data_IF_045291705767
#
_entry.id   IF_045291705767
#
_cell.length_a   1.000
_cell.length_b   1.000
_cell.length_c   1.000
_cell.angle_alpha   90.00
_cell.angle_beta   90.00
_cell.angle_gamma   90.00
#
_symmetry.space_group_name_H-M   'P 1'
#
loop_
_entity.id
_entity.type
_entity.pdbx_description
1 polymer ?
#
# COMPACT_ATOMS: atom_id res chain seq x y z
N UNK A 1 -3.97 -26.74 -9.43
CA UNK A 1 -3.44 -24.71 -8.69
C UNK A 1 -3.21 -23.65 -10.08
N UNK A 2 -2.14 -24.62 -10.46
CA UNK A 2 -1.09 -23.77 -11.80
C UNK A 2 -2.31 -23.26 -12.99
N UNK A 3 -3.19 -24.75 -13.31
CA UNK A 3 -3.79 -24.49 -14.33
C UNK A 3 -4.99 -23.30 -14.11
N UNK A 4 -5.62 -23.32 -13.11
CA UNK A 4 -6.95 -22.90 -12.67
C UNK A 4 -6.31 -21.43 -12.77
N UNK A 5 -5.10 -21.14 -12.39
CA UNK A 5 -4.87 -19.52 -12.29
C UNK A 5 -4.52 -18.54 -13.33
N UNK A 6 -4.06 -20.09 -14.14
CA UNK A 6 -4.16 -19.63 -15.86
C UNK A 6 -5.26 -19.20 -16.67
N UNK A 7 -6.25 -20.31 -16.20
CA UNK A 7 -7.58 -19.76 -16.88
C UNK A 7 -8.35 -18.38 -16.45
N UNK A 8 -8.24 -18.06 -15.03
CA UNK A 8 -8.15 -16.95 -14.58
C UNK A 8 -7.65 -15.67 -15.28
N UNK A 9 -6.61 -15.79 -15.06
CA UNK A 9 -5.51 -14.84 -16.09
C UNK A 9 -6.08 -14.50 -17.36
N UNK A 10 -6.18 -15.33 -18.01
CA UNK A 10 -7.01 -15.49 -19.50
C UNK A 10 -8.31 -14.86 -19.52
N UNK A 11 -8.81 -15.19 -18.83
CA UNK A 11 -10.24 -14.60 -18.56
C UNK A 11 -9.99 -13.10 -18.40
N UNK A 12 -8.96 -12.83 -17.23
CA UNK A 12 -9.01 -10.95 -17.25
C UNK A 12 -8.13 -10.14 -18.25
N UNK A 13 -6.87 -10.80 -19.16
CA UNK A 13 -6.93 -10.58 -20.34
C UNK A 13 -6.47 -11.84 -21.18
N UNK A 14 -7.16 -11.42 -22.15
CA UNK A 14 -7.23 -13.29 -23.29
C UNK A 14 -6.06 -13.04 -24.05
N UNK A 15 -5.68 -12.08 -24.34
CA UNK A 15 -4.47 -11.40 -25.55
C UNK A 15 -3.13 -11.34 -24.80
N UNK A 16 -3.00 -11.47 -23.56
CA UNK A 16 -1.66 -11.70 -22.82
C UNK A 16 -1.13 -13.24 -22.46
N UNK A 17 -0.11 -12.93 -23.55
CA UNK A 17 1.18 -14.14 -22.92
C UNK A 17 1.32 -14.56 -21.69
N UNK A 18 1.09 -15.88 -21.51
CA UNK A 18 1.09 -16.45 -20.03
C UNK A 18 2.59 -17.24 -19.87
N UNK A 19 3.67 -16.66 -19.36
CA UNK A 19 4.92 -17.89 -18.84
C UNK A 19 4.83 -18.20 -17.35
N UNK A 20 5.27 -19.32 -17.52
CA UNK A 20 5.68 -20.08 -16.18
C UNK A 20 6.69 -19.43 -16.01
N UNK A 21 7.30 -19.26 -15.01
CA UNK A 21 8.53 -19.01 -14.40
C UNK A 21 8.57 -19.52 -13.16
N UNK A 22 9.70 -20.07 -13.03
CA UNK A 22 10.91 -21.12 -11.62
C UNK A 22 11.27 -19.67 -10.94
N UNK A 23 10.85 -18.93 -9.99
CA UNK A 23 11.86 -18.01 -9.07
C UNK A 23 12.34 -16.38 -9.87
N UNK A 24 11.11 -16.37 -10.75
CA UNK A 24 11.90 -15.20 -11.59
C UNK A 24 12.93 -15.77 -12.98
N UNK A 25 13.08 -17.09 -13.32
CA UNK A 25 14.17 -17.28 -13.97
C UNK A 25 12.80 -17.69 -15.44
N UNK A 26 13.21 -16.30 -16.33
CA UNK A 26 12.88 -16.22 -17.77
C UNK A 26 13.71 -15.89 -18.77
N UNK A 27 14.09 -16.20 -19.84
CA UNK A 27 14.33 -15.44 -20.98
C UNK A 27 14.30 -14.83 -21.19
N UNK A 28 15.08 -13.48 -20.85
CA UNK A 28 14.88 -12.10 -21.40
C UNK A 28 14.32 -11.23 -22.37
N UNK A 29 14.77 -12.27 -23.91
CA UNK A 29 13.90 -11.86 -25.20
C UNK A 29 12.81 -12.00 -25.45
N UNK A 30 11.97 -12.97 -24.21
CA UNK A 30 10.77 -13.11 -24.30
C UNK A 30 9.84 -12.22 -23.41
N UNK A 31 10.66 -11.41 -22.45
CA UNK A 31 9.77 -10.09 -22.32
C UNK A 31 10.19 -8.98 -22.60
N UNK A 32 11.14 -8.74 -23.11
CA UNK A 32 11.89 -6.98 -23.49
C UNK A 32 11.46 -6.90 -24.95
N UNK A 33 11.48 -6.07 -25.06
CA UNK A 33 11.21 -5.86 -26.85
C UNK A 33 10.46 -6.63 -27.42
N UNK A 34 9.48 -7.16 -26.90
CA UNK A 34 8.22 -7.57 -27.65
C UNK A 34 7.23 -6.99 -28.79
N UNK A 35 7.19 -6.02 -28.68
CA UNK A 35 6.42 -5.10 -29.91
C UNK A 35 5.03 -5.35 -29.89
N UNK A 36 4.37 -5.86 -28.40
CA UNK A 36 2.88 -6.33 -28.01
C UNK A 36 2.38 -5.35 -27.34
N UNK A 37 3.21 -4.09 -27.51
CA UNK A 37 2.43 -3.28 -26.93
C UNK A 37 2.01 -2.22 -28.37
N UNK A 38 0.75 -1.85 -28.00
CA UNK A 38 -0.12 -1.17 -29.15
C UNK A 38 -0.98 -0.21 -28.29
N UNK A 39 -0.81 1.04 -28.78
CA UNK A 39 -1.63 2.25 -27.77
C UNK A 39 -3.27 2.14 -28.42
N UNK A 40 -3.26 2.40 -29.68
CA UNK A 40 -4.19 2.05 -30.36
C UNK A 40 -5.54 1.19 -29.77
N UNK A 41 -4.89 0.01 -29.86
CA UNK A 41 -5.79 -1.68 -29.05
C UNK A 41 -6.24 -1.27 -27.46
N UNK A 42 -4.89 -0.70 -27.05
CA UNK A 42 -5.08 -0.02 -25.08
C UNK A 42 -5.70 0.90 -25.32
N UNK A 43 -5.94 1.88 -26.12
CA UNK A 43 -6.90 2.79 -25.53
C UNK A 43 -8.55 2.52 -26.15
N UNK A 44 -8.66 1.39 -26.79
CA UNK A 44 -10.08 0.93 -26.89
C UNK A 44 -10.31 0.01 -26.41
N UNK A 45 -9.87 -0.54 -25.26
CA UNK A 45 -10.44 -1.61 -23.89
C UNK A 45 -11.43 -0.82 -23.62
N UNK A 46 -12.49 -1.57 -23.02
CA UNK A 46 -13.43 -0.81 -22.87
C UNK A 46 -12.99 -0.08 -21.02
N UNK A 47 -12.13 -0.82 -20.29
CA UNK A 47 -11.93 -0.33 -18.76
C UNK A 47 -10.95 0.81 -19.05
N UNK A 48 -10.06 1.31 -20.25
CA UNK A 48 -9.44 2.13 -20.50
C UNK A 48 -10.00 3.29 -20.39
N UNK A 49 -10.87 3.53 -21.70
CA UNK A 49 -12.13 4.33 -21.98
C UNK A 49 -12.90 4.68 -20.85
N UNK A 50 -13.46 4.10 -19.84
CA UNK A 50 -13.99 4.45 -18.80
C UNK A 50 -13.18 5.19 -17.74
N UNK A 51 -12.47 5.09 -17.56
CA UNK A 51 -10.93 5.90 -16.88
C UNK A 51 -11.12 7.26 -17.52
N UNK A 52 -10.76 7.20 -18.87
CA UNK A 52 -10.24 8.37 -19.49
C UNK A 52 -11.92 9.32 -19.24
N UNK A 53 -12.66 8.96 -19.68
CA UNK A 53 -13.86 9.27 -19.44
C UNK A 53 -14.22 10.51 -17.74
N UNK A 54 -13.66 9.70 -17.29
CA UNK A 54 -13.78 10.27 -15.66
C UNK A 54 -14.82 9.16 -14.79
N UNK A 55 -16.11 8.44 -15.72
CA UNK A 55 -16.46 7.61 -15.49
C UNK A 55 -15.41 6.52 -14.15
N UNK A 56 -15.68 6.57 -13.08
CA UNK A 56 -14.91 5.71 -12.28
C UNK A 56 -15.94 4.55 -12.06
N UNK A 57 -15.20 3.42 -12.59
CA UNK A 57 -16.37 2.29 -12.65
C UNK A 57 -15.02 1.83 -11.17
N UNK A 58 -15.73 1.92 -10.16
CA UNK A 58 -15.63 1.94 -9.25
C UNK A 58 -14.83 0.00 -8.82
N UNK A 59 -14.06 -0.66 -9.11
CA UNK A 59 -13.49 -1.90 -8.70
C UNK A 59 -14.16 -2.49 -7.36
N UNK A 60 -14.65 -1.70 -6.75
CA UNK A 60 -15.29 -2.20 -5.71
C UNK A 60 -16.77 -2.73 -5.88
N UNK A 61 -17.46 -2.02 -7.61
CA UNK A 61 -18.56 -2.81 -7.89
C UNK A 61 -18.34 -4.13 -8.77
N UNK A 62 -17.02 -4.48 -9.20
CA UNK A 62 -16.91 -5.32 -9.87
C UNK A 62 -15.78 -7.08 -9.41
N UNK A 63 -15.44 -6.08 -8.58
CA UNK A 63 -14.66 -6.86 -7.52
C UNK A 63 -14.54 -7.16 -6.18
N UNK A 64 -15.57 -6.49 -5.81
CA UNK A 64 -15.40 -5.99 -4.47
C UNK A 64 -14.29 -6.14 -3.78
N UNK A 65 -13.43 -5.25 -4.18
CA UNK A 65 -11.79 -4.77 -3.86
C UNK A 65 -11.90 -3.01 -3.49
N UNK A 66 -11.60 -2.96 -2.27
CA UNK A 66 -11.86 -1.69 -1.92
C UNK A 66 -10.55 -0.83 -1.03
N UNK A 67 -10.51 0.35 -0.60
CA UNK A 67 -9.25 0.45 -0.27
C UNK A 67 -9.88 1.85 1.03
N UNK A 68 -8.85 1.58 2.06
CA UNK A 68 -8.94 2.50 3.14
C UNK A 68 -7.54 2.73 3.81
N UNK A 69 -7.68 4.20 4.58
CA UNK A 69 -6.48 4.91 5.11
C UNK A 69 -6.90 4.77 6.93
N UNK A 70 -5.88 3.72 7.05
CA UNK A 70 -5.75 4.40 8.60
C UNK A 70 -5.15 5.03 9.40
N UNK A 71 -5.32 5.65 10.29
CA UNK A 71 -4.88 6.82 10.69
C UNK A 71 -4.71 7.42 12.04
N UNK A 72 -3.87 7.17 12.99
CA UNK A 72 -3.75 7.47 14.51
C UNK A 72 -2.29 8.23 14.62
N UNK A 73 -2.52 9.04 15.90
CA UNK A 73 -1.69 10.00 16.40
C UNK A 73 -0.64 10.10 17.20
N UNK A 74 -0.73 8.41 17.80
CA UNK A 74 -0.04 7.61 19.22
C UNK A 74 0.52 7.19 18.62
N UNK A 75 1.99 6.58 19.41
CA UNK A 75 2.76 5.63 18.67
C UNK A 75 2.24 3.95 18.99
N UNK A 76 2.69 3.18 18.39
CA UNK A 76 2.31 1.51 18.18
C UNK A 76 3.12 0.99 19.41
N UNK A 77 2.56 0.36 20.55
CA UNK A 77 3.73 -0.74 21.25
C UNK A 77 4.01 -1.65 20.25
N UNK A 78 5.42 -2.40 20.66
CA UNK A 78 6.32 -3.02 19.18
C UNK A 78 5.43 -4.35 19.70
N UNK A 79 5.35 -5.11 20.80
CA UNK A 79 4.92 -6.21 20.99
C UNK A 79 3.73 -6.68 20.87
N UNK A 80 2.39 -5.20 20.78
CA UNK A 80 1.69 -5.40 20.46
C UNK A 80 1.28 -5.17 18.76
N UNK A 81 2.12 -4.57 18.51
CA UNK A 81 2.00 -4.53 16.83
C UNK A 81 2.37 -5.64 15.79
N UNK A 82 3.50 -6.06 16.76
CA UNK A 82 4.16 -7.94 16.01
C UNK A 82 3.24 -8.61 16.17
N UNK A 83 2.47 -9.08 17.29
CA UNK A 83 1.76 -10.06 17.64
C UNK A 83 0.49 -9.68 16.57
N UNK A 84 -0.07 -8.67 16.56
CA UNK A 84 -1.04 -8.05 15.04
C UNK A 84 -0.58 -8.57 13.65
N UNK A 85 0.58 -8.31 13.24
CA UNK A 85 1.27 -8.34 12.20
C UNK A 85 1.64 -9.94 11.98
N UNK A 86 1.58 -10.69 12.97
CA UNK A 86 1.17 -12.08 13.05
C UNK A 86 0.54 -13.40 12.63
N UNK A 87 -0.74 -12.19 13.29
CA UNK A 87 -2.11 -12.74 12.88
C UNK A 87 -2.72 -12.38 11.65
N UNK A 88 -3.88 -13.31 10.91
CA UNK A 88 -4.50 -12.84 9.75
C UNK A 88 -5.13 -11.28 9.66
N UNK A 89 -5.06 -11.33 8.45
CA UNK A 89 -5.56 -10.22 8.50
C UNK A 89 -6.76 -10.61 7.16
N UNK A 90 -8.27 -10.89 7.60
CA UNK A 90 -9.07 -11.38 6.64
C UNK A 90 -9.49 -10.45 5.84
N UNK A 91 -9.28 -11.06 4.57
CA UNK A 91 -9.74 -10.11 3.27
C UNK A 91 -8.38 -8.38 2.84
N UNK A 92 -7.54 -8.34 3.47
CA UNK A 92 -6.40 -7.85 3.60
C UNK A 92 -5.36 -8.41 2.17
N UNK A 93 -5.23 -7.78 0.69
CA UNK A 93 -4.55 -8.09 -0.38
C UNK A 93 -3.27 -7.77 -0.12
N UNK A 94 -3.17 -6.00 0.41
CA UNK A 94 -1.68 -5.05 0.67
C UNK A 94 -2.37 -3.99 1.17
N UNK A 95 -1.14 -4.01 1.84
CA UNK A 95 -1.37 -2.23 2.65
C UNK A 95 0.06 -1.68 3.06
N UNK A 96 0.21 -0.81 2.68
CA UNK A 96 1.36 0.08 2.50
C UNK A 96 1.39 1.53 3.67
N UNK A 97 2.53 1.93 4.43
CA UNK A 97 2.39 3.38 4.72
C UNK A 97 3.59 3.41 5.91
N UNK A 98 3.37 4.52 6.66
CA UNK A 98 3.97 4.78 7.76
C UNK A 98 3.70 4.05 9.23
N UNK A 99 4.61 3.60 10.15
CA UNK A 99 4.30 3.49 11.10
C UNK A 99 5.52 4.05 12.40
N UNK A 100 4.55 4.40 13.06
CA UNK A 100 5.54 4.88 14.20
C UNK A 100 5.53 4.11 15.68
N UNK A 101 6.34 3.40 15.85
CA UNK A 101 6.87 2.87 16.79
C UNK A 101 7.36 3.26 18.04
N UNK A 102 6.49 3.09 19.69
CA UNK A 102 7.41 3.95 20.06
C UNK A 102 8.50 3.95 20.97
N UNK A 103 9.47 2.86 20.03
CA UNK A 103 10.71 2.49 21.10
C UNK A 103 11.39 3.03 19.73
N UNK A 104 11.05 3.37 18.82
CA UNK A 104 11.72 4.04 17.83
C UNK A 104 10.96 5.82 17.39
N UNK A 105 11.26 6.02 18.48
CA UNK A 105 9.89 7.42 18.08
C UNK A 105 10.25 8.35 17.37
N UNK A 106 11.78 8.78 17.30
CA UNK A 106 12.74 9.62 15.91
C UNK A 106 12.46 9.49 14.84
N UNK A 107 11.88 7.90 14.49
CA UNK A 107 12.30 6.90 12.82
C UNK A 107 11.26 6.75 12.75
N UNK A 108 11.14 7.04 11.26
CA UNK A 108 9.73 6.78 10.61
C UNK A 108 9.95 5.17 10.13
N UNK A 109 9.18 4.27 10.15
CA UNK A 109 8.87 2.90 9.93
C UNK A 109 8.16 3.35 8.34
N UNK A 110 8.60 2.70 7.70
CA UNK A 110 7.77 2.26 6.45
C UNK A 110 7.12 0.53 6.33
N UNK A 111 5.85 0.57 6.04
CA UNK A 111 5.24 -0.52 6.19
C UNK A 111 5.18 -1.25 5.16
N UNK A 112 4.70 -2.35 4.87
CA UNK A 112 4.87 -3.70 3.73
C UNK A 112 4.25 -4.41 3.88
N UNK A 113 2.94 -4.76 3.27
CA UNK A 113 2.21 -5.85 3.67
C UNK A 113 1.29 -6.53 2.09
N UNK A 114 1.84 -8.10 1.84
CA UNK A 114 1.20 -8.38 0.85
C UNK A 114 1.30 -9.50 0.90
N UNK A 115 -0.60 -10.05 0.97
CA UNK A 115 -0.70 -11.63 1.25
C UNK A 115 -0.16 -11.88 2.40
N UNK A 116 0.45 -13.03 2.56
CA UNK A 116 1.01 -13.37 4.15
C UNK A 116 2.30 -12.99 4.56
N UNK A 117 2.80 -12.23 3.60
CA UNK A 117 3.98 -11.43 3.61
C UNK A 117 4.47 -10.02 4.23
N UNK A 118 4.96 -10.04 5.26
CA UNK A 118 4.87 -8.20 6.01
C UNK A 118 6.52 -7.94 6.03
N UNK A 119 7.16 -6.73 6.11
CA UNK A 119 8.07 -6.22 6.58
C UNK A 119 7.43 -4.76 6.95
N UNK A 120 9.02 -4.31 7.73
CA UNK A 120 9.14 -3.12 8.39
C UNK A 120 10.48 -2.73 8.38
N UNK A 121 10.54 -1.69 7.69
CA UNK A 121 11.84 -1.38 7.12
C UNK A 121 12.08 0.37 7.67
N UNK A 122 13.11 1.24 8.10
CA UNK A 122 13.44 2.39 8.18
C UNK A 122 13.43 3.02 6.81
N UNK A 123 12.70 4.41 7.16
CA UNK A 123 12.45 5.33 6.26
C UNK A 123 13.25 6.89 6.35
N UNK A 124 13.73 7.00 7.40
CA UNK A 124 14.48 7.85 7.72
C UNK A 124 13.94 8.58 9.20
N UNK A 125 13.84 9.79 9.69
CA UNK A 125 13.30 10.16 10.87
C UNK A 125 12.52 11.33 10.25
N UNK A 126 11.66 11.81 11.42
CA UNK A 126 10.36 12.48 11.62
C UNK A 126 10.64 14.14 11.10
N UNK A 127 10.17 14.55 10.68
CA UNK A 127 10.71 15.95 10.53
C UNK A 127 10.59 16.85 12.01
N UNK A 128 9.83 15.81 12.64
CA UNK A 128 9.76 16.80 13.98
C UNK A 128 10.43 16.40 14.73
N UNK A 129 11.89 15.94 14.54
CA UNK A 129 13.29 15.79 14.88
C UNK A 129 14.28 16.12 14.21
N UNK A 130 13.87 17.52 12.99
CA UNK A 130 14.78 17.78 12.31
C UNK A 130 14.70 19.80 12.91
N UNK A 131 15.55 20.48 12.85
CA UNK A 131 15.57 21.67 13.04
C UNK A 131 15.25 22.07 11.64
N UNK A 132 14.43 23.62 12.03
CA UNK A 132 13.40 23.37 10.51
C UNK A 132 14.61 24.94 9.52
N UNK A 133 15.62 25.01 10.44
CA UNK A 133 16.62 25.39 9.20
C UNK A 133 17.62 24.53 8.38
N UNK A 134 17.26 22.81 8.99
CA UNK A 134 17.78 22.14 8.07
C UNK A 134 16.61 21.31 7.40
N UNK A 135 15.39 21.93 7.40
CA UNK A 135 13.93 21.61 6.28
C UNK A 135 14.34 21.80 4.97
N UNK A 136 14.28 21.21 3.67
CA UNK A 136 14.55 21.38 2.42
C UNK A 136 13.96 22.66 2.28
N UNK A 137 14.50 23.39 1.06
CA UNK A 137 14.74 24.85 0.36
C UNK A 137 12.78 24.73 -0.23
N UNK A 138 12.43 23.93 -0.83
CA UNK A 138 11.27 23.33 -1.54
C UNK A 138 10.19 23.53 -0.74
N UNK A 139 9.46 24.89 -1.64
CA UNK A 139 8.17 25.17 -0.59
C UNK A 139 7.03 24.23 -0.98
N UNK A 140 6.86 23.54 -1.68
CA UNK A 140 5.83 22.17 -1.85
C UNK A 140 6.06 21.35 -0.59
N UNK A 141 7.32 21.10 -0.46
CA UNK A 141 7.81 20.23 0.53
C UNK A 141 8.29 20.81 1.38
N UNK A 142 8.10 21.92 2.00
CA UNK A 142 7.91 22.64 3.45
C UNK A 142 6.58 22.73 3.31
N UNK A 143 5.81 23.01 2.70
CA UNK A 143 4.04 22.88 2.84
C UNK A 143 3.33 21.82 3.08
N UNK A 144 4.26 20.39 2.61
CA UNK A 144 3.58 19.29 2.80
C UNK A 144 3.85 18.81 4.61
N UNK A 145 5.05 19.43 4.79
CA UNK A 145 5.58 18.76 6.00
C UNK A 145 4.78 19.53 7.16
N UNK A 146 4.72 20.84 7.03
CA UNK A 146 3.49 21.82 7.56
C UNK A 146 1.88 21.19 7.87
N UNK A 147 1.54 21.16 6.90
CA UNK A 147 0.46 20.38 7.17
C UNK A 147 0.36 19.15 7.39
N UNK A 148 1.18 17.86 7.82
CA UNK A 148 1.38 17.14 8.34
C UNK A 148 1.64 17.54 9.81
N UNK A 149 2.12 18.38 10.53
CA UNK A 149 2.76 18.58 11.41
C UNK A 149 1.66 18.97 12.40
N UNK A 150 1.01 17.98 13.18
CA UNK A 150 -0.04 18.17 14.55
C UNK A 150 0.89 18.71 15.89
N UNK A 151 0.58 19.01 16.61
CA UNK A 151 1.09 19.32 17.86
C UNK A 151 0.37 18.18 18.99
N UNK A 152 0.84 17.69 20.09
CA UNK A 152 2.24 17.91 19.71
C UNK A 152 3.54 16.75 19.27
N UNK A 153 2.44 16.05 18.35
CA UNK A 153 3.61 15.10 17.92
C UNK A 153 4.82 15.52 16.64
N UNK A 154 4.24 16.49 16.22
CA UNK A 154 4.86 17.30 15.10
C UNK A 154 4.27 16.34 13.74
N UNK A 155 4.90 15.89 12.75
CA UNK A 155 4.47 15.06 11.86
C UNK A 155 4.41 13.47 12.02
N UNK A 156 4.44 13.13 13.28
CA UNK A 156 4.66 11.45 13.81
C UNK A 156 3.60 11.14 13.34
N UNK A 157 2.91 10.06 12.84
CA UNK A 157 1.72 9.42 12.44
C UNK A 157 1.76 7.84 12.28
N UNK A 158 0.44 7.45 12.52
CA UNK A 158 0.17 6.15 11.58
C UNK A 158 -0.52 6.50 10.28
N UNK A 159 -0.29 5.84 8.93
CA UNK A 159 -0.54 6.12 7.89
C UNK A 159 -0.51 5.19 6.91
N UNK A 160 -1.53 4.39 6.87
CA UNK A 160 -1.61 2.70 6.55
C UNK A 160 -2.73 3.11 5.37
N UNK A 161 -2.27 2.82 4.41
CA UNK A 161 -3.40 2.33 2.91
C UNK A 161 -3.51 0.77 3.45
N UNK A 162 -4.51 0.49 3.33
CA UNK A 162 -5.02 -0.85 3.10
C UNK A 162 -5.95 -1.28 1.94
N UNK A 163 -5.53 -2.00 0.96
CA UNK A 163 -6.42 -2.52 -0.31
C UNK A 163 -6.41 -3.86 -0.03
N UNK A 164 -7.85 -4.40 0.44
CA UNK A 164 -8.91 -5.71 0.32
C UNK A 164 -10.10 -6.30 -0.31
N UNK A 165 -10.41 -7.17 -0.39
CA UNK A 165 -11.74 -7.49 -0.66
C UNK A 165 -11.98 -8.30 0.64
N UNK A 166 -13.59 -7.69 0.12
CA UNK A 166 -14.43 -7.83 1.44
C UNK A 166 -13.66 -7.54 2.79
N UNK A 167 -12.71 -6.87 2.78
CA UNK A 167 -12.22 -6.51 4.29
C UNK A 167 -13.25 -5.80 5.36
N UNK A 168 -13.28 -6.44 6.57
CA UNK A 168 -14.03 -5.32 7.45
C UNK A 168 -12.99 -4.01 7.71
N UNK A 169 -13.26 -3.26 7.34
CA UNK A 169 -12.34 -1.95 8.05
C UNK A 169 -12.70 -1.43 9.63
N UNK A 170 -13.66 -1.39 10.04
CA UNK A 170 -13.83 -1.25 11.51
C UNK A 170 -13.16 -2.41 12.31
N UNK A 171 -13.40 -3.57 11.52
CA UNK A 171 -12.96 -4.21 12.75
C UNK A 171 -11.56 -4.56 12.38
N UNK A 172 -10.63 -4.32 11.49
CA UNK A 172 -9.53 -3.93 11.34
C UNK A 172 -8.69 -2.52 12.02
N UNK A 173 -9.34 -1.71 11.90
CA UNK A 173 -9.13 -0.56 12.34
C UNK A 173 -9.11 -0.44 14.13
N UNK A 174 -9.87 -1.49 14.75
CA UNK A 174 -10.28 -1.51 16.15
C UNK A 174 -8.82 -2.12 16.58
N UNK A 175 -8.76 -3.15 15.70
CA UNK A 175 -7.45 -4.01 15.76
C UNK A 175 -6.24 -3.62 15.73
N UNK A 176 -5.83 -2.10 14.85
CA UNK A 176 -4.87 -1.12 14.60
C UNK A 176 -4.66 -0.21 16.55
N UNK A 177 -5.97 0.43 16.85
CA UNK A 177 -5.82 0.67 18.19
C UNK A 177 -5.77 0.09 18.69
N UNK A 178 -5.92 -0.79 19.05
CA UNK A 178 -5.09 -2.26 20.06
C UNK A 178 -3.78 -1.83 20.35
N UNK A 179 -3.07 -1.91 19.09
CA UNK A 179 -1.36 -2.06 19.24
C UNK A 179 -1.18 -0.69 19.11
N UNK A 180 -1.86 1.04 19.87
CA UNK A 180 -1.42 1.87 20.12
C UNK A 180 -1.60 1.78 21.38
N UNK A 181 -0.41 2.98 21.82
CA UNK A 181 0.05 2.73 23.35
C UNK A 181 -1.43 3.58 24.03
N UNK A 182 -1.61 3.39 24.96
CA UNK A 182 -2.71 4.13 25.74
C UNK A 182 -1.82 4.87 27.15
N UNK A 183 -2.61 5.77 27.44
CA UNK A 183 -1.87 6.92 28.28
C UNK A 183 -1.83 6.39 29.53
#
# INVERSE_FOLDING_TARGET
ELGALQALLHKLNPDAEQIVAERGRIDPQRILATGRFDFDRAASMPGWMAEMGGEESSEQAEFGIRSFVYRARRPLHPQRFYEFIQAEWPGALRSKGFAWLATRHDFVGMWHQAGGSCALSGAGTWWATVGRDEWPEDHEVRAEIERNTVQPFGDRRQEIVVIGRDVDEAALCRRFDACLLTD
#
